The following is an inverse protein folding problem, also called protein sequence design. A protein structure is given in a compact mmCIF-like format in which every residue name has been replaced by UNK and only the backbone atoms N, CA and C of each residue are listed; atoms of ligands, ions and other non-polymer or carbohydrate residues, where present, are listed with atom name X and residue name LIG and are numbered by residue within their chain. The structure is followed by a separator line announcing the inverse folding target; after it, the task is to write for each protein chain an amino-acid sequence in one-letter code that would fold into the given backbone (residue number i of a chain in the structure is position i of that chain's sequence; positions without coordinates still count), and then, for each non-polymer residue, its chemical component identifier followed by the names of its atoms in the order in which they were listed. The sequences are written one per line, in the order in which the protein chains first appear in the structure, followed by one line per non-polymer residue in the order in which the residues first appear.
data_IF_055721116662
#
_entry.id   IF_055721116662
#
_cell.length_a   1.000
_cell.length_b   1.000
_cell.length_c   1.000
_cell.angle_alpha   90.00
_cell.angle_beta   90.00
_cell.angle_gamma   90.00
#
_symmetry.space_group_name_H-M   'P 1'
#
loop_
_entity.id
_entity.type
_entity.pdbx_description
1 polymer ?
#
# COMPACT_ATOMS: atom_id res chain seq x y z
N UNK A 1 42.08 -53.49 -6.00
CA UNK A 1 40.90 -52.90 -5.43
C UNK A 1 40.33 -52.31 -6.84
N UNK A 2 39.16 -52.83 -8.10
CA UNK A 2 39.15 -51.93 -8.88
C UNK A 2 38.00 -51.44 -8.76
N UNK A 3 37.60 -50.48 -9.66
CA UNK A 3 36.19 -49.61 -9.64
C UNK A 3 35.68 -49.69 -11.29
N UNK A 4 34.98 -49.87 -11.36
CA UNK A 4 34.36 -50.19 -13.35
C UNK A 4 33.91 -49.03 -13.44
N UNK A 5 34.35 -48.07 -14.53
CA UNK A 5 34.15 -46.94 -15.25
C UNK A 5 32.71 -47.19 -16.34
N UNK A 6 31.89 -46.48 -16.25
CA UNK A 6 30.82 -46.43 -16.44
C UNK A 6 30.72 -45.21 -18.43
N UNK A 7 30.66 -45.75 -19.25
CA UNK A 7 30.70 -44.87 -20.30
C UNK A 7 29.31 -43.70 -20.72
N UNK A 8 29.45 -42.48 -20.86
CA UNK A 8 28.90 -41.72 -20.94
C UNK A 8 28.45 -41.68 -22.08
N UNK A 9 27.52 -41.84 -22.52
CA UNK A 9 26.62 -41.80 -24.18
C UNK A 9 25.91 -40.56 -24.41
N UNK A 10 26.69 -40.00 -25.47
CA UNK A 10 26.78 -38.04 -26.57
C UNK A 10 25.05 -38.40 -26.77
N UNK A 11 24.67 -37.47 -25.90
CA UNK A 11 23.01 -36.45 -26.39
C UNK A 11 23.47 -36.02 -27.77
N UNK A 12 22.85 -36.79 -28.94
CA UNK A 12 23.40 -35.45 -29.98
C UNK A 12 22.11 -34.27 -30.08
N UNK A 13 22.48 -32.87 -29.62
CA UNK A 13 21.43 -31.87 -30.04
C UNK A 13 21.41 -31.38 -30.84
N UNK A 14 20.05 -31.77 -32.44
CA UNK A 14 20.13 -31.45 -33.42
C UNK A 14 19.43 -29.79 -33.20
N UNK A 15 20.29 -28.86 -33.90
CA UNK A 15 19.58 -27.45 -34.31
C UNK A 15 18.42 -27.47 -34.98
N UNK A 16 17.53 -25.99 -34.18
CA UNK A 16 16.58 -25.77 -35.34
C UNK A 16 16.75 -24.33 -34.52
N UNK A 17 16.93 -23.48 -35.48
CA UNK A 17 16.92 -21.86 -35.20
C UNK A 17 15.23 -21.78 -35.31
N UNK A 18 14.93 -20.17 -34.50
CA UNK A 18 14.01 -19.83 -34.33
C UNK A 18 13.65 -18.64 -35.35
N UNK A 19 13.18 -18.94 -36.57
CA UNK A 19 12.90 -17.17 -37.70
C UNK A 19 11.77 -17.04 -36.72
N UNK A 20 11.62 -15.56 -36.79
CA UNK A 20 10.63 -14.73 -36.70
C UNK A 20 9.33 -15.06 -37.79
N UNK A 21 8.42 -14.79 -37.17
CA UNK A 21 7.14 -15.20 -37.83
C UNK A 21 6.28 -13.72 -37.10
N UNK A 22 6.27 -12.51 -37.62
CA UNK A 22 5.10 -11.56 -37.98
C UNK A 22 4.34 -12.02 -38.57
N UNK A 23 2.65 -12.63 -37.72
CA UNK A 23 1.64 -13.02 -38.60
C UNK A 23 0.54 -11.90 -38.03
N UNK A 24 0.56 -10.86 -39.29
CA UNK A 24 -0.77 -9.87 -39.39
C UNK A 24 -2.03 -10.65 -39.60
N UNK A 25 -2.96 -9.99 -39.42
CA UNK A 25 -4.58 -10.41 -39.06
C UNK A 25 -5.10 -10.18 -40.79
N UNK A 26 -5.64 -10.96 -41.64
CA UNK A 26 -6.40 -10.33 -42.91
C UNK A 26 -7.55 -11.11 -42.77
N UNK A 27 -9.19 -10.43 -42.49
CA UNK A 27 -10.61 -11.32 -42.22
C UNK A 27 -11.06 -10.54 -43.68
N UNK A 28 -10.75 -11.44 -44.26
CA UNK A 28 -12.02 -11.50 -45.91
C UNK A 28 -12.68 -12.74 -46.08
N UNK A 29 -13.90 -13.12 -46.37
CA UNK A 29 -14.90 -13.80 -47.32
C UNK A 29 -15.42 -14.57 -46.00
N UNK A 30 -16.39 -14.31 -45.40
CA UNK A 30 -17.75 -14.80 -45.95
C UNK A 30 -19.19 -14.54 -46.10
N UNK A 31 -19.26 -14.45 -47.27
CA UNK A 31 -20.44 -13.90 -47.93
C UNK A 31 -21.78 -14.76 -48.23
N UNK A 32 -22.65 -14.44 -46.92
CA UNK A 32 -23.89 -15.12 -47.51
C UNK A 32 -24.45 -14.61 -47.98
N UNK A 33 -25.68 -14.65 -49.32
CA UNK A 33 -26.74 -13.87 -49.60
C UNK A 33 -27.88 -13.47 -48.94
N UNK A 34 -28.67 -12.66 -48.57
CA UNK A 34 -30.16 -12.72 -48.64
C UNK A 34 -30.57 -10.97 -49.32
N UNK A 35 -31.63 -11.33 -50.14
CA UNK A 35 -31.68 -9.87 -50.86
C UNK A 35 -32.95 -9.16 -50.03
N UNK A 36 -33.07 -8.59 -49.50
CA UNK A 36 -34.15 -7.50 -49.00
C UNK A 36 -33.98 -6.00 -49.48
N UNK A 37 -34.97 -5.90 -50.63
CA UNK A 37 -34.92 -4.12 -50.91
C UNK A 37 -35.56 -3.55 -50.06
N UNK A 38 -35.08 -2.69 -49.10
CA UNK A 38 -35.68 -1.43 -48.88
C UNK A 38 -34.89 -0.06 -49.01
N UNK A 39 -36.10 0.29 -49.69
CA UNK A 39 -35.38 1.97 -50.27
C UNK A 39 -34.22 2.84 -49.80
N UNK A 40 -33.90 3.75 -50.56
CA UNK A 40 -33.11 4.29 -50.38
C UNK A 40 -33.92 5.69 -49.84
N UNK A 41 -33.40 6.12 -48.72
CA UNK A 41 -33.61 7.35 -48.12
C UNK A 41 -32.47 7.60 -47.89
N UNK A 42 -31.99 8.69 -48.70
CA UNK A 42 -30.60 9.78 -47.94
C UNK A 42 -30.94 10.30 -47.30
N UNK A 43 -30.94 10.21 -45.61
CA UNK A 43 -31.11 10.96 -44.81
C UNK A 43 -29.22 11.60 -44.44
N UNK A 44 -29.23 12.32 -45.04
CA UNK A 44 -27.43 13.07 -44.15
C UNK A 44 -27.71 12.75 -42.69
N UNK A 45 -27.17 12.37 -41.85
CA UNK A 45 -27.11 13.20 -40.29
C UNK A 45 -25.91 13.07 -40.54
N UNK A 46 -25.09 14.46 -40.31
CA UNK A 46 -23.85 14.46 -40.05
C UNK A 46 -23.76 13.97 -38.65
N UNK A 47 -23.16 12.79 -38.30
CA UNK A 47 -22.96 12.06 -36.76
C UNK A 47 -21.58 12.71 -36.40
N UNK A 48 -21.82 13.81 -34.93
CA UNK A 48 -21.10 14.36 -34.39
C UNK A 48 -20.57 13.51 -33.44
N UNK A 49 -19.44 13.03 -34.23
CA UNK A 49 -18.98 11.98 -32.74
C UNK A 49 -18.09 13.58 -31.92
N UNK A 50 -18.85 13.47 -31.06
CA UNK A 50 -18.50 14.31 -29.71
C UNK A 50 -17.26 13.36 -28.85
N UNK A 51 -16.09 13.37 -29.22
CA UNK A 51 -14.87 13.04 -28.65
C UNK A 51 -15.45 13.35 -26.99
N UNK A 52 -15.39 12.24 -26.37
CA UNK A 52 -15.15 12.17 -24.37
C UNK A 52 -14.00 12.43 -24.34
N UNK A 53 -13.31 13.87 -24.21
CA UNK A 53 -11.91 13.93 -23.49
C UNK A 53 -11.84 13.22 -22.29
N UNK A 54 -11.25 12.27 -22.18
CA UNK A 54 -10.97 11.84 -20.99
C UNK A 54 -10.57 12.93 -20.27
N UNK A 55 -11.23 13.13 -18.99
CA UNK A 55 -10.56 13.91 -17.59
C UNK A 55 -9.53 13.31 -17.20
N UNK A 56 -8.29 13.88 -17.00
CA UNK A 56 -7.19 13.31 -16.46
C UNK A 56 -8.10 12.94 -14.39
N UNK A 57 -8.16 12.14 -14.19
CA UNK A 57 -8.80 11.74 -12.83
C UNK A 57 -7.78 12.19 -12.17
N UNK A 58 -7.86 13.42 -11.30
CA UNK A 58 -6.67 14.48 -10.96
C UNK A 58 -6.96 13.10 -9.70
N UNK A 59 -5.62 12.86 -9.49
CA UNK A 59 -5.13 11.99 -7.77
C UNK A 59 -5.37 13.14 -6.55
N UNK A 60 -6.51 12.77 -5.67
CA UNK A 60 -6.99 13.84 -4.58
C UNK A 60 -5.26 13.36 -3.62
N UNK A 61 -5.03 14.07 -2.99
CA UNK A 61 -4.07 14.53 -2.30
C UNK A 61 -4.13 13.41 -1.32
N UNK A 62 -3.17 13.20 -0.50
CA UNK A 62 -3.09 11.91 1.31
C UNK A 62 -3.45 13.18 1.90
N UNK A 63 -2.98 14.31 2.02
CA UNK A 63 -3.10 15.33 2.88
C UNK A 63 -4.79 15.62 2.68
N UNK A 64 -5.30 15.65 2.03
CA UNK A 64 -6.65 16.14 1.81
C UNK A 64 -7.78 15.14 2.01
N UNK A 65 -7.27 13.73 2.77
CA UNK A 65 -8.02 13.17 2.86
C UNK A 65 -9.15 13.11 4.59
N UNK A 66 -10.14 13.06 4.01
CA UNK A 66 -11.17 12.63 5.23
C UNK A 66 -11.62 11.80 5.58
N UNK A 67 -11.58 10.91 6.57
CA UNK A 67 -12.03 9.69 6.62
C UNK A 67 -11.35 8.47 7.71
N UNK A 68 -11.68 7.66 7.28
CA UNK A 68 -10.83 6.37 8.25
C UNK A 68 -9.47 6.19 8.40
N UNK A 69 -8.74 5.50 9.15
CA UNK A 69 -7.31 4.95 9.28
C UNK A 69 -7.21 3.97 8.26
N UNK A 70 -8.23 3.20 8.13
CA UNK A 70 -7.80 1.83 7.29
C UNK A 70 -7.78 2.37 6.09
N UNK A 71 -8.98 2.97 4.66
CA UNK A 71 -9.02 3.28 4.14
C UNK A 71 -7.52 3.92 3.47
N UNK A 72 -7.44 5.29 4.54
CA UNK A 72 -6.20 6.13 4.48
C UNK A 72 -4.77 4.76 4.56
N UNK A 73 -4.48 4.15 4.86
CA UNK A 73 -3.55 3.45 5.48
C UNK A 73 -2.94 2.58 3.91
N UNK A 74 -4.52 1.80 3.48
CA UNK A 74 -4.47 1.23 2.25
C UNK A 74 -3.61 2.21 1.19
N UNK A 75 -4.34 3.33 0.79
CA UNK A 75 -4.14 4.39 0.31
C UNK A 75 -2.36 4.68 0.23
N UNK A 76 -1.81 5.26 1.59
CA UNK A 76 -0.73 5.55 1.67
C UNK A 76 0.29 4.54 2.21
N UNK A 77 -0.22 2.88 2.23
CA UNK A 77 0.82 2.25 2.34
C UNK A 77 0.96 1.44 0.73
N UNK A 78 -0.17 1.04 0.25
CA UNK A 78 -0.63 0.05 -0.68
C UNK A 78 -0.46 -1.31 -0.41
N UNK A 79 -0.55 -1.45 1.00
CA UNK A 79 -1.37 -2.67 1.42
C UNK A 79 -2.96 -3.15 1.36
N UNK A 80 -2.87 -4.18 0.84
CA UNK A 80 -4.58 -4.25 0.72
C UNK A 80 -5.12 -5.55 1.80
N UNK A 81 -5.18 -4.93 3.03
CA UNK A 81 -5.77 -5.62 4.18
C UNK A 81 -7.51 -4.66 4.62
N UNK A 82 -8.56 -5.29 5.01
CA UNK A 82 -9.76 -4.71 5.04
C UNK A 82 -10.56 -4.90 6.46
N UNK A 83 -11.37 -4.55 6.63
CA UNK A 83 -12.15 -4.54 8.13
C UNK A 83 -11.25 -3.44 9.00
N UNK A 84 -11.96 -3.91 10.43
CA UNK A 84 -11.58 -3.35 12.06
C UNK A 84 -9.94 -2.93 11.64
N UNK A 85 -9.16 -2.23 12.32
CA UNK A 85 -8.04 -1.74 12.56
C UNK A 85 -7.16 -2.92 13.41
N UNK A 86 -8.06 -3.06 14.17
CA UNK A 86 -7.33 -4.51 15.39
C UNK A 86 -7.11 -5.39 14.50
N UNK A 87 -8.15 -5.86 13.83
CA UNK A 87 -7.99 -7.39 13.00
C UNK A 87 -6.88 -7.36 11.96
N UNK A 88 -5.79 -6.28 11.66
CA UNK A 88 -4.94 -6.20 10.41
C UNK A 88 -3.66 -7.00 10.98
N UNK A 89 -3.17 -7.05 11.88
CA UNK A 89 -2.27 -8.07 12.72
C UNK A 89 -2.33 -9.21 12.43
N UNK A 90 -3.46 -9.82 12.44
CA UNK A 90 -3.92 -11.13 11.88
C UNK A 90 -4.27 -11.41 10.96
N UNK A 91 -4.71 -10.34 9.96
CA UNK A 91 -5.09 -10.51 8.47
C UNK A 91 -3.63 -10.79 7.46
N UNK A 92 -2.83 -10.36 8.21
CA UNK A 92 -1.50 -9.77 7.53
C UNK A 92 -0.77 -10.72 7.66
N UNK A 93 -0.92 -12.15 8.52
CA UNK A 93 -0.47 -13.48 8.65
C UNK A 93 -0.55 -14.20 7.49
N UNK A 94 0.42 -14.78 6.71
CA UNK A 94 0.74 -15.60 5.38
C UNK A 94 -0.26 -15.04 4.09
N UNK A 95 0.03 -13.58 4.25
CA UNK A 95 -0.06 -12.56 2.88
C UNK A 95 0.91 -11.27 3.02
N UNK A 96 1.49 -10.75 3.85
CA UNK A 96 2.23 -9.73 4.32
C UNK A 96 2.89 -10.20 5.01
N UNK A 97 4.53 -10.11 5.33
CA UNK A 97 5.96 -10.00 6.55
C UNK A 97 5.34 -9.03 7.53
N UNK A 98 5.54 -9.80 8.73
CA UNK A 98 5.48 -9.01 10.00
C UNK A 98 6.46 -8.47 10.84
N UNK A 99 6.67 -8.00 11.62
CA UNK A 99 7.81 -7.95 12.52
C UNK A 99 7.74 -6.99 13.48
N UNK A 100 8.82 -6.67 14.06
CA UNK A 100 9.05 -5.50 15.33
C UNK A 100 10.19 -4.56 15.04
N UNK A 101 10.57 -4.27 13.55
CA UNK A 101 11.67 -3.00 13.51
C UNK A 101 10.63 -2.16 12.43
N UNK A 102 10.31 -1.01 12.35
CA UNK A 102 10.10 0.35 11.91
C UNK A 102 10.53 0.17 10.57
N UNK A 103 10.09 0.65 9.42
CA UNK A 103 10.44 0.67 7.86
C UNK A 103 9.36 1.40 6.78
N UNK A 104 10.04 2.41 6.88
CA UNK A 104 9.46 3.40 5.76
C UNK A 104 8.42 2.81 5.24
N UNK A 105 6.88 3.07 4.78
CA UNK A 105 6.34 2.47 4.30
C UNK A 105 5.33 1.65 4.73
N UNK A 106 5.74 0.69 6.11
CA UNK A 106 5.03 0.01 6.55
C UNK A 106 4.16 0.42 7.66
N UNK A 107 2.84 -0.29 7.77
CA UNK A 107 1.94 -0.59 8.82
C UNK A 107 2.20 -0.70 10.31
N UNK A 108 2.13 0.52 11.03
CA UNK A 108 2.00 0.19 12.94
C UNK A 108 0.74 0.00 12.76
N UNK A 109 0.39 -1.29 13.25
CA UNK A 109 -1.05 -1.82 13.82
C UNK A 109 -0.98 -1.55 15.49
N UNK A 110 -1.70 -0.87 15.87
CA UNK A 110 -1.95 -0.64 17.20
C UNK A 110 -3.24 -1.95 17.45
N UNK A 111 -2.53 -2.37 18.92
CA UNK A 111 -3.55 -3.28 19.26
C UNK A 111 -5.18 -2.42 20.05
N UNK A 112 -6.36 -3.29 19.91
CA UNK A 112 -7.64 -3.40 20.58
C UNK A 112 -7.20 -3.15 22.18
N UNK A 113 -7.98 -1.60 22.30
CA UNK A 113 -7.84 -1.59 24.02
C UNK A 113 -9.07 -0.60 23.97
N UNK A 114 -9.10 -0.50 25.98
CA UNK A 114 -10.32 0.63 26.05
C UNK A 114 -10.43 2.07 25.40
N UNK A 115 -9.42 2.73 24.91
CA UNK A 115 -8.97 3.85 24.27
C UNK A 115 -9.17 3.64 23.20
N UNK A 116 -8.79 2.53 22.13
CA UNK A 116 -8.73 2.30 21.19
C UNK A 116 -9.77 1.09 20.56
N UNK A 117 -11.25 0.57 20.72
CA UNK A 117 -11.87 -0.35 20.59
C UNK A 117 -11.95 -1.21 19.49
N UNK A 118 -11.57 -0.06 18.07
CA UNK A 118 -11.52 -0.58 17.02
C UNK A 118 -9.83 -0.85 16.66
N UNK A 119 -9.14 -0.28 17.50
CA UNK A 119 -7.40 -0.39 17.40
C UNK A 119 -7.20 0.90 16.34
N UNK A 120 -5.90 1.31 16.06
CA UNK A 120 -5.95 2.15 14.88
C UNK A 120 -4.86 0.88 14.01
N UNK A 121 -4.18 1.99 12.62
CA UNK A 121 -3.24 1.75 11.94
C UNK A 121 -2.87 3.09 11.68
N UNK A 122 -1.55 3.20 11.15
CA UNK A 122 -0.79 4.19 10.92
C UNK A 122 0.66 3.74 9.99
N UNK A 123 0.86 4.94 9.12
CA UNK A 123 2.14 4.33 8.30
C UNK A 123 3.23 4.97 8.35
N UNK A 124 4.52 4.19 8.64
CA UNK A 124 5.84 5.13 8.94
C UNK A 124 6.26 5.94 8.12
N UNK A 125 6.12 6.90 7.75
CA UNK A 125 6.70 7.86 6.88
C UNK A 125 8.33 8.37 6.88
N UNK A 126 8.73 8.34 8.39
CA UNK A 126 10.27 8.19 8.54
C UNK A 126 10.46 7.50 9.67
N UNK A 127 12.18 7.10 9.72
CA UNK A 127 12.75 6.75 11.06
C UNK A 127 13.54 7.51 11.45
N UNK A 128 13.39 8.04 12.05
CA UNK A 128 14.19 9.29 12.97
C UNK A 128 15.32 9.13 13.83
N UNK A 129 15.37 7.84 14.85
CA UNK A 129 16.30 7.02 15.41
C UNK A 129 15.51 5.88 15.75
N UNK A 130 16.56 4.80 16.94
CA UNK A 130 16.24 3.95 17.27
C UNK A 130 14.72 3.80 18.02
N UNK A 131 14.26 4.72 18.68
CA UNK A 131 12.82 4.40 19.42
C UNK A 131 12.17 5.65 18.98
N UNK A 132 12.34 6.72 17.63
CA UNK A 132 11.52 7.62 17.91
C UNK A 132 11.06 7.39 15.96
N UNK A 133 10.04 7.86 15.44
CA UNK A 133 9.84 6.90 14.27
C UNK A 133 8.66 8.51 14.05
N UNK A 134 8.48 9.01 12.89
CA UNK A 134 7.43 9.25 12.35
C UNK A 134 6.38 8.60 11.88
N UNK A 135 4.94 9.35 11.88
CA UNK A 135 3.92 8.19 10.96
C UNK A 135 2.67 9.39 10.45
N UNK A 136 2.39 8.69 9.13
CA UNK A 136 1.13 9.24 8.35
C UNK A 136 0.08 8.89 8.91
N UNK A 137 -1.09 9.29 9.11
CA UNK A 137 -2.24 8.38 9.43
C UNK A 137 -3.74 9.53 9.43
N UNK A 138 -4.83 9.24 9.38
CA UNK A 138 -5.87 9.83 9.79
C UNK A 138 -6.65 9.25 10.64
N UNK A 139 -7.78 10.38 11.09
CA UNK A 139 -8.71 10.05 11.88
C UNK A 139 -8.46 9.67 13.33
N UNK A 140 -7.28 10.39 13.79
CA UNK A 140 -6.40 10.36 15.25
C UNK A 140 -7.15 11.45 15.95
N UNK A 141 -6.30 12.78 15.67
CA UNK A 141 -6.71 14.03 16.54
C UNK A 141 -8.18 14.54 16.08
N UNK A 142 -8.61 15.55 17.02
CA UNK A 142 -9.66 16.33 16.31
C UNK A 142 -9.34 17.68 15.61
N UNK A 143 -8.95 17.80 14.28
CA UNK A 143 -8.71 19.35 13.15
C UNK A 143 -10.28 20.08 13.53
N UNK A 144 -9.90 21.34 13.95
CA UNK A 144 -11.27 22.29 14.53
C UNK A 144 -12.24 21.60 14.81
N UNK A 145 -12.58 20.55 16.22
CA UNK A 145 -13.67 20.09 16.46
C UNK A 145 -14.33 18.44 15.20
N UNK A 146 -13.49 18.36 14.10
CA UNK A 146 -13.84 17.50 13.62
C UNK A 146 -12.40 16.59 13.34
N UNK A 147 -13.21 15.03 13.66
CA UNK A 147 -12.10 13.84 13.10
C UNK A 147 -12.04 13.62 12.02
N UNK A 148 -11.12 12.48 11.36
CA UNK A 148 -11.27 12.55 9.85
C UNK A 148 -9.82 12.94 8.94
N UNK A 149 -9.11 13.74 9.44
CA UNK A 149 -8.04 14.81 9.01
C UNK A 149 -7.23 13.64 8.72
N UNK A 150 -5.82 13.63 7.82
CA UNK A 150 -4.78 12.59 7.51
C UNK A 150 -3.86 13.89 8.13
N UNK A 151 -3.17 13.34 8.93
CA UNK A 151 -1.88 13.81 10.11
C UNK A 151 -0.46 13.23 9.27
N UNK A 152 0.59 14.20 8.57
CA UNK A 152 1.32 13.53 8.02
C UNK A 152 2.72 13.85 8.91
N UNK A 153 3.41 13.27 8.92
CA UNK A 153 4.75 13.10 10.28
C UNK A 153 4.84 13.45 11.49
N UNK A 154 3.70 12.80 11.89
CA UNK A 154 3.27 12.32 13.48
C UNK A 154 4.58 12.08 14.19
N UNK A 155 5.10 12.84 15.08
CA UNK A 155 5.49 11.81 15.77
C UNK A 155 5.51 10.54 16.84
N UNK A 156 6.17 9.64 16.62
CA UNK A 156 5.93 8.61 17.45
C UNK A 156 7.00 8.03 18.40
N UNK A 157 7.05 7.77 19.39
CA UNK A 157 8.02 7.33 20.66
C UNK A 157 7.72 5.99 21.47
N UNK A 158 8.53 4.62 20.82
CA UNK A 158 8.57 3.78 21.51
C UNK A 158 8.59 4.04 23.20
N UNK A 159 7.51 3.16 24.00
CA UNK A 159 7.96 3.13 25.20
C UNK A 159 8.43 1.80 25.85
N UNK A 160 8.41 0.49 25.08
CA UNK A 160 8.16 -0.43 25.52
C UNK A 160 9.76 -1.00 26.03
N UNK A 161 9.61 -1.92 27.48
CA UNK A 161 10.63 -2.04 27.92
C UNK A 161 11.82 -2.76 27.14
N UNK A 162 11.70 -3.13 25.88
CA UNK A 162 12.54 -4.07 25.05
C UNK A 162 13.02 -3.22 24.03
N UNK A 163 12.35 -1.65 23.54
CA UNK A 163 12.97 -1.52 22.18
C UNK A 163 12.47 -1.90 20.75
N UNK A 164 10.85 -3.04 21.24
CA UNK A 164 10.46 -3.79 20.62
C UNK A 164 8.93 -3.23 20.20
N UNK A 165 8.76 -2.27 20.03
CA UNK A 165 7.81 -1.40 19.72
C UNK A 165 6.19 -1.85 20.26
N UNK A 166 6.21 -2.94 21.50
CA UNK A 166 4.77 -2.84 21.68
C UNK A 166 3.85 -2.15 22.04
N UNK A 167 4.79 -0.93 22.68
CA UNK A 167 3.71 0.06 23.97
C UNK A 167 4.50 1.43 23.31
N UNK A 168 3.85 2.47 22.39
CA UNK A 168 4.22 3.50 22.26
C UNK A 168 3.52 4.66 22.65
N UNK A 169 3.91 6.05 22.35
CA UNK A 169 3.25 7.28 22.47
C UNK A 169 3.02 7.89 21.37
N UNK A 170 2.13 8.78 21.45
CA UNK A 170 1.92 9.31 19.81
C UNK A 170 1.74 11.01 20.25
N UNK A 171 2.45 11.78 19.23
CA UNK A 171 2.27 13.26 18.91
C UNK A 171 0.82 13.24 18.94
N UNK A 172 -0.10 14.75 19.14
CA UNK A 172 -1.08 15.14 18.59
C UNK A 172 -1.20 16.44 18.41
N UNK A 173 -1.78 17.06 17.64
CA UNK A 173 -1.96 18.68 17.32
C UNK A 173 -2.05 19.29 18.25
N UNK A 174 -3.06 18.77 19.60
CA UNK A 174 -3.70 19.90 20.55
C UNK A 174 -2.59 19.35 21.36
N UNK A 175 -1.46 18.92 21.71
CA UNK A 175 -0.29 18.65 22.50
C UNK A 175 0.87 19.69 22.53
N UNK A 176 1.72 20.03 23.41
CA UNK A 176 3.03 20.55 23.28
C UNK A 176 4.18 19.59 23.61
N UNK A 177 4.40 18.48 23.45
CA UNK A 177 4.54 17.64 23.59
C UNK A 177 4.26 15.93 23.20
N UNK A 178 4.71 14.47 23.02
CA UNK A 178 3.58 13.41 23.19
C UNK A 178 2.93 13.83 24.30
N UNK A 179 1.55 13.00 23.62
CA UNK A 179 0.62 12.64 24.81
C UNK A 179 1.13 11.62 26.13
N UNK A 180 0.46 11.93 27.06
CA UNK A 180 0.16 10.87 28.30
C UNK A 180 -0.18 10.05 27.81
N UNK A 181 -0.98 9.49 27.01
CA UNK A 181 -1.43 8.68 26.79
C UNK A 181 -0.74 7.57 25.94
N UNK A 182 -0.90 6.13 26.01
CA UNK A 182 0.48 5.09 26.08
C UNK A 182 -1.15 4.13 25.49
N UNK A 183 -0.22 3.81 24.19
CA UNK A 183 -0.92 2.70 23.04
C UNK A 183 -0.44 1.28 23.23
N UNK A 184 -0.74 0.40 23.09
CA UNK A 184 -0.45 -0.76 22.75
C UNK A 184 -0.08 -1.22 21.27
N UNK A 185 1.01 -1.81 20.93
CA UNK A 185 0.89 -2.38 19.46
C UNK A 185 1.13 -3.33 18.86
N UNK A 186 0.98 -4.40 17.84
CA UNK A 186 1.51 -5.83 17.71
C UNK A 186 2.82 -5.77 16.73
N UNK A 187 2.95 -4.18 16.40
CA UNK A 187 3.97 -3.98 15.83
C UNK A 187 4.13 -3.97 14.18
N UNK A 188 4.95 -4.16 13.40
CA UNK A 188 4.56 -3.18 11.52
C UNK A 188 4.55 -4.77 10.93
N UNK A 189 3.62 -3.94 9.94
CA UNK A 189 3.14 -5.02 8.56
C UNK A 189 3.96 -4.40 7.40
N UNK A 190 4.49 -5.48 6.78
CA UNK A 190 5.72 -4.57 5.75
C UNK A 190 4.83 -5.38 4.34
N UNK A 191 5.00 -4.13 3.28
CA UNK A 191 4.84 -4.00 2.06
C UNK A 191 5.39 -5.29 1.40
N UNK A 192 6.18 -5.75 1.70
CA UNK A 192 6.85 -7.10 1.32
C UNK A 192 5.99 -8.81 1.28
N UNK A 193 5.36 -8.93 0.54
CA UNK A 193 4.78 -10.43 0.80
C UNK A 193 5.33 -11.61 1.31
N UNK A 194 4.62 -12.40 2.19
CA UNK A 194 5.08 -12.96 3.05
C UNK A 194 5.69 -14.24 1.74
N UNK A 195 6.84 -15.04 2.01
CA UNK A 195 7.58 -15.86 0.98
C UNK A 195 6.56 -16.99 1.38
N UNK A 196 6.03 -17.87 2.51
CA UNK A 196 5.46 -18.76 2.36
C UNK A 196 4.00 -18.20 2.83
N UNK A 197 3.64 -17.34 2.41
CA UNK A 197 1.96 -17.47 2.03
C UNK A 197 1.36 -17.97 0.67
N UNK A 198 0.22 -18.93 1.55
CA UNK A 198 -0.97 -19.50 0.60
C UNK A 198 -1.49 -18.56 -0.65
N UNK A 199 -1.62 -17.13 0.27
CA UNK A 199 -2.37 -16.23 -0.70
C UNK A 199 -1.79 -15.09 -1.61
N UNK A 200 -1.23 -15.57 -2.77
CA UNK A 200 -0.58 -14.23 -3.51
C UNK A 200 -1.28 -12.89 -3.08
N UNK A 201 -0.25 -11.70 -2.73
CA UNK A 201 -0.33 -10.10 -2.83
C UNK A 201 0.98 -9.69 -3.64
N UNK A 202 0.17 -8.73 -4.17
CA UNK A 202 1.28 -7.14 -4.93
C UNK A 202 2.00 -7.33 -3.67
N UNK A 203 3.48 -6.78 -3.98
CA UNK A 203 3.98 -6.33 -2.88
C UNK A 203 3.98 -4.39 -3.03
N UNK A 204 3.45 -3.86 -1.64
CA UNK A 204 2.83 -2.79 -1.52
C UNK A 204 4.29 -1.63 -1.59
N UNK A 205 3.77 -0.15 -2.57
CA UNK A 205 4.12 0.31 -2.42
C UNK A 205 4.28 1.97 -2.01
N UNK A 206 4.81 2.08 -0.95
CA UNK A 206 3.78 3.33 0.06
C UNK A 206 4.18 4.75 -1.09
N UNK A 207 2.89 5.57 -0.88
CA UNK A 207 2.51 6.81 -1.85
C UNK A 207 4.00 7.63 -1.54
N UNK A 208 4.32 8.22 -2.66
CA UNK A 208 5.65 9.65 -2.39
C UNK A 208 4.65 10.63 -1.75
N UNK A 209 3.61 10.99 -1.45
CA UNK A 209 3.46 11.81 -0.17
C UNK A 209 3.07 11.32 0.80
N UNK A 210 3.79 10.62 1.56
CA UNK A 210 3.59 9.73 2.49
C UNK A 210 3.98 10.61 3.58
N UNK A 211 5.51 11.21 3.35
CA UNK A 211 6.10 12.25 3.83
C UNK A 211 6.47 13.87 3.26
N UNK A 212 6.10 14.70 4.03
CA UNK A 212 6.37 16.47 3.58
C UNK A 212 7.57 16.38 3.22
N UNK A 213 7.83 17.37 2.43
CA UNK A 213 8.97 18.37 1.73
C UNK A 213 10.27 18.19 3.21
N UNK A 214 9.53 19.23 4.10
CA UNK A 214 10.68 19.07 5.35
C UNK A 214 9.84 18.59 6.41
N UNK A 215 10.15 17.57 6.84
CA UNK A 215 9.58 16.96 8.13
C UNK A 215 10.67 17.63 9.15
N UNK A 216 9.49 17.83 10.43
CA UNK A 216 10.01 18.42 11.71
C UNK A 216 11.17 17.91 12.77
N UNK A 217 11.82 17.21 12.00
CA UNK A 217 13.37 15.92 12.51
C UNK A 217 13.31 16.34 13.97
N UNK A 218 13.68 17.87 13.99
CA UNK A 218 14.29 18.70 15.93
C UNK A 218 13.35 18.49 16.93
N UNK A 219 11.79 18.90 15.91
CA UNK A 219 10.76 18.90 16.87
C UNK A 219 10.23 17.43 17.19
N UNK A 220 10.07 16.07 16.48
CA UNK A 220 10.17 15.03 16.61
C UNK A 220 10.75 14.90 18.17
N UNK A 221 12.19 15.03 18.12
CA UNK A 221 13.30 14.91 18.97
C UNK A 221 12.91 15.53 20.26
N UNK A 222 12.63 16.80 20.35
CA UNK A 222 12.38 17.75 21.47
C UNK A 222 10.60 17.03 22.16
N UNK A 223 9.84 16.77 21.25
CA UNK A 223 8.68 16.05 21.72
C UNK A 223 8.89 14.97 22.46
N UNK A 224 10.13 14.09 22.25
CA UNK A 224 10.39 12.88 22.79
C UNK A 224 11.15 13.41 24.34
N UNK A 225 12.18 14.07 23.95
CA UNK A 225 12.94 14.08 25.00
C UNK A 225 12.84 15.20 25.91
N UNK A 226 11.88 16.27 26.24
CA UNK A 226 12.45 17.58 26.23
C UNK A 226 11.15 17.58 27.53
N UNK A 227 10.04 16.47 27.72
CA UNK A 227 8.94 16.47 28.24
C UNK A 227 9.16 16.18 30.33
#
# INVERSE_FOLDING_TARGET
MHWPLIPLRRLVARSRSCVNAFVEADPAAFACRNNLRVGVAVSAAAGVLAGAAAVPAQAQSLLEYVGQCVPFAREASGIQIYGDAWTWWDQAEGRYQRGKKPRIGAVLAFAKSARLPLGHVAVVSRIVEKRVVMITHANWSRLNGKRGHAEQDVTLFDVSPRGDWSVVKVWYRDTHGLGSSVYPAHGFIYGAPDPLATKAVRPARPSAELSGRQPDYVGSLIDTYAQ
#
